data_IF_866817381777
#
_entry.id   IF_866817381777
#
_cell.length_a   1.000
_cell.length_b   1.000
_cell.length_c   1.000
_cell.angle_alpha   90.00
_cell.angle_beta   90.00
_cell.angle_gamma   90.00
#
_symmetry.space_group_name_H-M   'P 1'
#
loop_
_entity.id
_entity.type
_entity.pdbx_description
1 polymer ?
#
# COMPACT_ATOMS: atom_id res chain seq x y z
N UNK A 1 -14.78 9.29 -4.83
CA UNK A 1 -15.50 8.30 -5.52
C UNK A 1 -16.35 7.45 -4.93
N UNK A 2 -17.37 7.45 -5.45
CA UNK A 2 -18.40 7.19 -4.67
C UNK A 2 -19.58 5.73 -5.04
N UNK A 3 -18.71 5.09 -6.43
CA UNK A 3 -19.14 3.74 -6.80
C UNK A 3 -18.41 2.69 -7.22
N UNK A 4 -17.22 2.73 -6.44
CA UNK A 4 -16.16 1.44 -7.40
C UNK A 4 -16.70 0.51 -7.17
N UNK A 5 -17.82 -0.15 -6.28
CA UNK A 5 -18.05 -1.72 -6.67
C UNK A 5 -19.13 -1.69 -7.93
N UNK A 6 -20.04 -0.83 -7.87
CA UNK A 6 -20.80 -0.74 -8.89
C UNK A 6 -20.33 -1.25 -10.33
N UNK A 7 -19.37 0.27 -10.13
CA UNK A 7 -18.46 0.14 -11.78
C UNK A 7 -17.81 -0.70 -12.10
N UNK A 8 -17.39 -1.64 -11.16
CA UNK A 8 -16.74 -2.97 -11.00
C UNK A 8 -17.79 -4.04 -11.53
N UNK A 9 -19.20 -4.54 -11.53
CA UNK A 9 -19.85 -4.85 -11.58
C UNK A 9 -20.59 -4.58 -13.04
N UNK A 10 -20.79 -3.72 -13.43
CA UNK A 10 -21.32 -3.09 -14.37
C UNK A 10 -20.15 -2.78 -15.95
N UNK A 11 -19.27 -3.55 -15.39
CA UNK A 11 -17.71 -4.08 -16.19
C UNK A 11 -17.66 -2.33 -16.54
N UNK A 12 -17.98 -1.03 -16.24
CA UNK A 12 -18.25 0.51 -17.00
C UNK A 12 -16.66 1.06 -15.99
N UNK A 13 -15.79 1.78 -17.03
CA UNK A 13 -14.93 2.11 -17.01
C UNK A 13 -14.76 3.76 -16.39
N UNK A 14 -14.60 4.26 -15.16
CA UNK A 14 -15.00 5.31 -14.79
C UNK A 14 -14.06 6.44 -15.57
N UNK A 15 -14.33 7.52 -15.82
CA UNK A 15 -13.98 8.50 -16.18
C UNK A 15 -12.77 9.40 -15.73
N UNK A 16 -13.11 9.29 -14.43
CA UNK A 16 -11.70 9.57 -13.57
C UNK A 16 -11.18 8.73 -13.17
N UNK A 17 -10.16 8.23 -13.12
CA UNK A 17 -9.07 7.39 -12.34
C UNK A 17 -8.52 7.11 -11.18
N UNK A 18 -8.18 9.04 -10.48
CA UNK A 18 -7.57 9.00 -9.93
C UNK A 18 -8.58 10.12 -9.11
N UNK A 19 -8.18 10.52 -7.70
CA UNK A 19 -8.43 11.59 -6.73
C UNK A 19 -8.27 11.57 -5.41
N UNK A 20 -8.99 12.59 -4.83
CA UNK A 20 -8.66 12.70 -3.45
C UNK A 20 -9.50 12.59 -2.23
N UNK A 21 -9.57 12.07 -1.48
CA UNK A 21 -10.64 12.06 -0.54
C UNK A 21 -10.03 12.27 1.21
N UNK A 22 -10.73 12.52 1.73
CA UNK A 22 -10.59 12.87 3.06
C UNK A 22 -9.95 11.72 3.65
N UNK A 23 -8.05 12.19 3.77
CA UNK A 23 -7.19 11.55 4.24
C UNK A 23 -6.16 10.58 3.44
N UNK A 24 -6.94 10.25 2.36
CA UNK A 24 -6.27 9.67 1.41
C UNK A 24 -6.51 9.72 -0.64
N UNK A 25 -5.45 9.42 -0.72
CA UNK A 25 -5.54 9.44 -2.69
C UNK A 25 -5.70 8.14 -2.77
N UNK A 26 -6.56 8.06 -4.35
CA UNK A 26 -7.29 6.75 -4.36
C UNK A 26 -7.18 6.94 -6.31
N UNK A 27 -6.30 5.68 -6.67
CA UNK A 27 -6.08 5.19 -8.31
C UNK A 27 -6.94 4.03 -8.53
N UNK A 28 -7.57 4.27 -9.91
CA UNK A 28 -8.45 2.79 -10.58
C UNK A 28 -7.10 2.51 -11.14
N UNK A 29 -6.62 1.17 -10.99
CA UNK A 29 -5.66 0.34 -12.10
C UNK A 29 -6.16 -0.53 -12.68
N UNK A 30 -7.77 -0.70 -12.63
CA UNK A 30 -7.78 -1.54 -13.78
C UNK A 30 -9.54 -1.73 -12.98
N UNK A 31 -10.31 -2.72 -13.86
CA UNK A 31 -11.84 -3.58 -14.01
C UNK A 31 -11.56 -4.33 -11.94
N UNK A 32 -11.83 -3.86 -11.64
CA UNK A 32 -11.78 -4.39 -10.03
C UNK A 32 -10.68 -4.35 -9.04
N UNK A 33 -9.49 -3.30 -9.85
CA UNK A 33 -8.45 -2.75 -8.78
C UNK A 33 -8.33 -1.88 -9.04
N UNK A 34 -8.31 -1.16 -7.32
CA UNK A 34 -8.43 0.35 -6.47
C UNK A 34 -7.40 0.25 -5.54
N UNK A 35 -6.42 1.62 -6.05
CA UNK A 35 -5.44 1.46 -4.97
C UNK A 35 -5.44 2.74 -3.88
N UNK A 36 -5.55 2.30 -2.87
CA UNK A 36 -5.70 3.37 -1.77
C UNK A 36 -3.91 3.75 -1.13
N UNK A 37 -3.87 5.15 -1.10
CA UNK A 37 -2.73 5.79 -0.42
C UNK A 37 -3.22 7.13 0.68
N UNK A 38 -2.74 6.17 1.56
CA UNK A 38 -3.00 7.55 2.78
C UNK A 38 -2.18 8.63 2.28
N UNK A 39 -2.64 10.17 3.16
CA UNK A 39 -1.66 10.71 2.84
C UNK A 39 -0.68 11.28 3.99
N UNK A 40 -0.95 10.59 5.40
CA UNK A 40 -0.50 10.82 6.85
C UNK A 40 0.47 8.85 7.10
N UNK A 41 1.71 8.58 7.13
CA UNK A 41 1.82 7.09 7.86
C UNK A 41 0.79 6.73 8.76
N UNK A 42 0.40 5.46 8.04
CA UNK A 42 -0.47 4.53 9.14
C UNK A 42 -0.20 3.81 9.86
N UNK A 43 0.23 4.18 11.15
CA UNK A 43 0.46 3.03 12.74
C UNK A 43 -0.02 1.74 12.31
N UNK A 44 -0.89 1.43 11.45
CA UNK A 44 -1.17 0.19 11.25
C UNK A 44 -1.81 0.23 9.76
N UNK A 45 -1.39 -0.40 9.14
CA UNK A 45 -1.60 -1.22 7.55
C UNK A 45 -2.57 -2.16 8.27
N UNK A 46 -3.89 -1.91 7.93
CA UNK A 46 -5.31 -2.89 8.17
C UNK A 46 -5.09 -4.31 7.93
N UNK A 47 -4.05 -4.81 7.24
CA UNK A 47 -3.44 -6.16 6.79
C UNK A 47 -2.43 -6.46 6.90
N UNK A 48 -0.74 -5.72 6.90
CA UNK A 48 0.88 -5.53 6.89
C UNK A 48 0.86 -5.49 8.20
N UNK A 49 1.47 -6.12 8.89
CA UNK A 49 2.49 -5.85 10.30
C UNK A 49 3.16 -6.32 9.63
N UNK A 50 4.44 -5.57 8.87
CA UNK A 50 5.97 -5.98 8.25
C UNK A 50 6.28 -5.31 9.66
N UNK A 51 6.66 -6.08 10.66
CA UNK A 51 7.88 -6.36 11.43
C UNK A 51 8.69 -5.55 11.07
N UNK A 52 9.45 -5.05 11.13
CA UNK A 52 10.89 -4.63 11.01
C UNK A 52 11.75 -5.07 12.25
N UNK A 53 11.56 -6.50 12.68
CA UNK A 53 12.41 -7.24 13.41
C UNK A 53 14.04 -6.36 12.42
N UNK A 54 14.49 -5.89 13.81
CA UNK A 54 15.69 -5.39 13.73
C UNK A 54 16.87 -6.02 12.62
N UNK A 55 17.57 -5.51 11.98
CA UNK A 55 19.07 -5.66 11.79
C UNK A 55 19.86 -6.50 12.13
N UNK A 56 19.79 -8.09 11.47
CA UNK A 56 20.65 -8.78 11.93
C UNK A 56 21.81 -7.93 12.09
N UNK A 57 22.43 -8.16 13.00
CA UNK A 57 24.07 -7.11 13.35
C UNK A 57 24.69 -8.86 12.92
N UNK A 58 25.49 -8.64 11.94
CA UNK A 58 26.47 -9.53 11.54
C UNK A 58 27.51 -8.75 12.03
N UNK A 59 27.59 -9.83 13.71
CA UNK A 59 29.28 -9.37 14.07
C UNK A 59 30.15 -10.10 13.28
N UNK A 60 31.05 -9.50 12.42
CA UNK A 60 32.17 -9.72 11.76
C UNK A 60 33.04 -10.32 12.67
N UNK A 61 33.15 -11.66 12.45
CA UNK A 61 33.95 -12.90 13.51
C UNK A 61 35.42 -12.38 12.82
N UNK A 62 36.02 -11.31 12.54
CA UNK A 62 37.74 -10.78 12.18
C UNK A 62 38.53 -12.09 13.59
N UNK A 63 38.84 -13.57 12.99
CA UNK A 63 39.53 -14.16 13.53
C UNK A 63 40.81 -14.06 12.77
N UNK A 64 41.93 -12.98 13.34
CA UNK A 64 43.30 -12.94 13.46
C UNK A 64 43.87 -14.04 14.18
N UNK A 65 45.16 -14.34 13.73
CA UNK A 65 46.21 -15.08 14.07
C UNK A 65 45.58 -16.46 14.75
N UNK A 66 46.46 -17.72 14.24
CA UNK A 66 48.02 -18.16 14.14
C UNK A 66 48.30 -19.20 13.01
#
# INVERSE_FOLDING_TARGET
>A
MDNFLALTLSGTTPRVRQGKSAGFRWRWLGHGLLELTPDAPVDRAAGAQLRKTGRPRVNSFCGDTR
#
